data_IF_403298048250
#
_entry.id   IF_403298048250
#
_cell.length_a   1.000
_cell.length_b   1.000
_cell.length_c   1.000
_cell.angle_alpha   90.00
_cell.angle_beta   90.00
_cell.angle_gamma   90.00
#
_symmetry.space_group_name_H-M   'P 1'
#
loop_
_entity.id
_entity.type
_entity.pdbx_description
1 polymer ?
#
# COMPACT_ATOMS: atom_id res chain seq x y z
N UNK A 1 4.16 -9.26 1.89
CA UNK A 1 4.45 -8.39 1.78
C UNK A 1 5.02 -7.76 3.24
N UNK A 2 6.76 -7.86 3.62
CA UNK A 2 7.00 -7.72 4.66
C UNK A 2 7.60 -6.23 4.79
N UNK A 3 7.44 -5.29 6.12
CA UNK A 3 7.69 -3.55 6.59
C UNK A 3 8.70 -4.54 7.51
N UNK A 4 10.05 -3.92 7.36
CA UNK A 4 11.16 -4.13 8.51
C UNK A 4 11.13 -3.76 9.87
N UNK A 5 10.61 -4.76 10.43
CA UNK A 5 10.84 -4.03 12.01
C UNK A 5 11.13 -5.63 13.05
N UNK A 6 11.41 -6.70 12.48
CA UNK A 6 11.99 -7.89 13.55
C UNK A 6 10.98 -8.27 14.54
N UNK A 7 9.55 -8.79 14.95
CA UNK A 7 9.60 -10.80 15.32
C UNK A 7 8.44 -10.99 15.61
N UNK A 8 8.29 -12.48 15.58
CA UNK A 8 7.19 -12.98 15.17
C UNK A 8 6.16 -13.08 16.32
N UNK A 9 5.44 -12.14 16.28
CA UNK A 9 3.68 -11.85 16.83
C UNK A 9 2.61 -12.21 15.98
N UNK A 10 1.71 -12.99 16.69
CA UNK A 10 0.26 -13.01 16.24
C UNK A 10 0.02 -11.90 15.46
N UNK A 11 -0.02 -11.54 14.04
CA UNK A 11 -0.20 -10.95 13.18
C UNK A 11 -1.86 -10.03 13.37
N UNK A 12 -2.26 -8.85 13.94
CA UNK A 12 -3.09 -8.67 13.90
C UNK A 12 -3.97 -7.91 12.09
N UNK A 13 -4.81 -8.50 12.07
CA UNK A 13 -5.70 -7.92 10.48
C UNK A 13 -6.25 -6.67 10.66
N UNK A 14 -6.05 -5.92 10.04
CA UNK A 14 -6.53 -4.46 10.06
C UNK A 14 -7.77 -4.74 8.61
N UNK A 15 -8.67 -4.57 8.78
CA UNK A 15 -9.85 -4.92 8.13
C UNK A 15 -11.13 -3.40 8.14
N UNK A 16 -11.01 -2.66 8.96
CA UNK A 16 -11.95 -1.30 9.13
C UNK A 16 -11.22 -0.07 9.65
N UNK A 17 -11.83 0.93 9.81
CA UNK A 17 -11.40 2.31 10.75
C UNK A 17 -10.28 2.90 9.80
N UNK A 18 -9.44 3.87 10.70
CA UNK A 18 -8.23 4.08 10.21
C UNK A 18 -7.22 3.87 10.60
N UNK A 19 -6.18 3.48 10.17
CA UNK A 19 -4.68 3.08 10.31
C UNK A 19 -3.82 3.83 9.49
N UNK A 20 -3.13 4.35 10.47
CA UNK A 20 -1.49 5.37 9.34
C UNK A 20 0.00 4.41 10.09
N UNK A 21 0.93 4.51 10.18
CA UNK A 21 1.58 3.91 10.44
C UNK A 21 3.05 4.38 9.52
N UNK A 22 3.78 5.50 9.73
CA UNK A 22 5.20 6.26 9.03
C UNK A 22 6.53 5.35 9.81
N UNK A 23 7.37 5.19 9.13
CA UNK A 23 8.60 4.48 9.21
C UNK A 23 9.82 4.76 8.16
N UNK A 24 10.69 4.67 8.59
CA UNK A 24 11.98 5.52 7.86
C UNK A 24 12.88 4.17 7.03
N UNK A 25 12.88 4.15 6.19
CA UNK A 25 14.03 3.17 5.64
C UNK A 25 15.02 3.34 4.81
N UNK A 26 15.97 2.64 5.27
CA UNK A 26 17.07 2.69 3.93
C UNK A 26 16.78 2.57 2.65
N UNK A 27 17.36 3.22 1.35
CA UNK A 27 17.21 2.72 -0.09
C UNK A 27 17.21 1.80 -0.46
N UNK A 28 17.89 0.89 0.41
CA UNK A 28 17.77 -0.89 -0.01
C UNK A 28 16.27 -1.75 0.36
N UNK A 29 16.24 -1.21 1.58
CA UNK A 29 15.05 -1.56 1.97
C UNK A 29 13.69 -1.26 1.56
N UNK A 30 13.58 0.29 0.90
CA UNK A 30 12.69 0.74 0.40
C UNK A 30 12.65 0.14 -1.07
N UNK A 31 13.65 -0.05 -1.84
CA UNK A 31 13.56 -0.73 -3.11
C UNK A 31 13.07 -2.29 -3.19
N UNK A 32 13.20 -3.06 -1.43
CA UNK A 32 12.94 -4.12 -1.49
C UNK A 32 11.16 -4.29 -1.44
N UNK A 33 10.93 -3.52 -0.65
CA UNK A 33 9.50 -3.00 -0.44
C UNK A 33 9.27 -2.73 -1.71
N UNK A 34 9.43 -1.71 -2.46
CA UNK A 34 8.93 -1.59 -3.82
C UNK A 34 8.59 -2.35 -5.00
N UNK A 35 9.17 -3.16 -4.87
CA UNK A 35 9.69 -4.87 -5.21
C UNK A 35 8.65 -5.47 -5.13
N UNK A 36 8.39 -6.01 -3.86
CA UNK A 36 7.25 -6.46 -3.43
C UNK A 36 5.79 -6.26 -3.51
N UNK A 37 5.54 -4.71 -3.82
CA UNK A 37 4.33 -4.24 -4.21
C UNK A 37 4.10 -4.74 -5.78
N UNK A 38 5.28 -4.70 -6.20
CA UNK A 38 5.40 -4.94 -8.28
C UNK A 38 5.05 -6.08 -8.23
N UNK A 39 5.57 -7.02 -7.53
CA UNK A 39 5.50 -8.30 -7.61
C UNK A 39 3.92 -8.79 -7.17
N UNK A 40 3.31 -8.05 -6.47
CA UNK A 40 2.19 -8.55 -6.16
C UNK A 40 0.73 -7.75 -7.29
N UNK A 41 1.19 -6.67 -7.44
CA UNK A 41 0.48 -6.14 -8.75
C UNK A 41 0.81 -7.01 -10.25
N UNK A 42 1.65 -7.75 -10.04
CA UNK A 42 1.86 -8.63 -11.64
C UNK A 42 0.89 -10.15 -11.40
N UNK A 43 0.89 -10.18 -9.89
CA UNK A 43 -0.17 -11.41 -9.52
C UNK A 43 -1.58 -11.45 -9.49
N UNK A 44 -1.96 -10.34 -9.35
CA UNK A 44 -3.30 -9.61 -9.66
C UNK A 44 -4.09 -8.53 -9.38
N UNK A 45 -4.81 -8.56 -8.73
CA UNK A 45 -5.93 -7.50 -7.92
C UNK A 45 -6.25 -7.46 -6.44
N UNK A 46 -5.06 -7.66 -6.06
CA UNK A 46 -4.97 -8.43 -4.13
C UNK A 46 -3.55 -8.07 -3.85
N UNK A 47 -3.65 -7.52 -2.98
CA UNK A 47 -2.36 -6.92 -2.06
C UNK A 47 -2.24 -6.92 -0.81
N UNK A 48 -1.56 -7.69 -0.06
CA UNK A 48 -0.94 -7.46 1.46
C UNK A 48 0.24 -6.93 1.99
N UNK A 49 -0.45 -5.77 2.39
CA UNK A 49 0.93 -4.51 3.56
C UNK A 49 0.69 -5.70 4.87
N UNK A 50 2.00 -5.80 5.23
CA UNK A 50 2.06 -6.50 6.42
C UNK A 50 3.37 -5.68 7.40
N UNK A 51 3.19 -5.66 8.58
CA UNK A 51 4.51 -5.42 9.37
C UNK A 51 4.38 -6.24 10.35
N UNK A 52 5.27 -6.20 11.59
CA UNK A 52 5.62 -7.03 12.59
C UNK A 52 4.62 -7.66 13.14
N UNK A 53 3.16 -6.65 13.44
CA UNK A 53 2.34 -6.83 14.62
C UNK A 53 0.97 -6.97 14.08
N UNK A 54 1.18 -6.41 12.27
CA UNK A 54 -0.33 -6.02 11.67
C UNK A 54 0.01 -6.65 10.24
N UNK A 55 -0.92 -6.58 9.39
CA UNK A 55 -1.55 -6.80 8.14
C UNK A 55 -2.93 -6.35 7.25
N UNK A 56 -2.81 -5.59 6.47
CA UNK A 56 -4.00 -4.98 5.68
C UNK A 56 -3.91 -5.90 4.08
N UNK A 57 -4.70 -6.78 4.03
CA UNK A 57 -5.12 -7.07 2.45
C UNK A 57 -6.26 -6.25 2.23
N UNK A 58 -5.81 -6.43 0.75
CA UNK A 58 -6.46 -5.25 0.28
C UNK A 58 -6.88 -5.36 -1.54
N UNK A 59 -7.87 -5.59 -1.43
CA UNK A 59 -8.49 -5.93 -2.90
C UNK A 59 -8.44 -4.51 -3.88
N UNK A 60 -7.66 -4.08 -4.93
CA UNK A 60 -8.06 -2.82 -5.34
C UNK A 60 -8.63 -3.04 -6.38
N UNK A 61 -9.07 -1.93 -7.17
CA UNK A 61 -9.62 -1.73 -8.48
C UNK A 61 -8.79 -0.49 -9.30
N UNK A 62 -8.83 -1.18 -10.83
CA UNK A 62 -8.10 -0.32 -11.68
C UNK A 62 -9.25 0.93 -12.13
N UNK A 63 -7.94 2.04 -12.78
CA UNK A 63 -6.61 2.27 -12.55
C UNK A 63 -6.29 2.29 -10.62
N UNK A 64 -4.78 2.57 -10.92
CA UNK A 64 -4.22 2.93 -9.82
C UNK A 64 -3.65 4.28 -10.24
N UNK A 65 -4.03 5.53 -9.11
CA UNK A 65 -3.57 6.41 -8.76
C UNK A 65 -1.63 6.35 -8.81
N UNK A 66 -0.79 7.30 -9.09
CA UNK A 66 0.35 7.44 -8.95
C UNK A 66 0.20 8.88 -9.42
N UNK A 67 0.72 9.71 -7.94
CA UNK A 67 1.27 11.06 -7.97
C UNK A 67 2.38 11.27 -7.34
N UNK A 68 3.17 12.17 -7.98
CA UNK A 68 4.47 12.92 -7.62
C UNK A 68 4.35 14.42 -7.73
N UNK A 69 5.21 14.65 -6.67
CA UNK A 69 5.00 16.12 -6.55
C UNK A 69 6.56 16.48 -6.05
N UNK A 70 6.74 17.76 -6.45
CA UNK A 70 7.91 18.17 -6.14
C UNK A 70 7.59 19.62 -5.32
N UNK A 71 8.60 19.87 -4.58
CA UNK A 71 8.59 21.18 -3.84
C UNK A 71 9.80 21.66 -3.50
N UNK A 72 10.14 22.68 -3.12
CA UNK A 72 11.52 23.30 -3.45
C UNK A 72 11.52 24.87 -2.64
N UNK A 73 10.13 24.96 -1.67
CA UNK A 73 9.65 26.58 -1.20
C UNK A 73 10.26 26.80 0.09
N UNK A 74 10.76 25.76 0.73
CA UNK A 74 11.36 25.59 2.22
C UNK A 74 12.61 24.35 2.51
N UNK A 75 11.96 23.37 1.73
CA UNK A 75 13.02 22.01 1.31
C UNK A 75 12.99 21.24 0.52
N UNK A 76 14.09 21.20 -0.04
CA UNK A 76 13.44 20.40 -1.63
C UNK A 76 13.32 18.94 -1.37
N UNK A 77 12.00 18.38 -1.79
CA UNK A 77 10.91 17.25 -1.24
C UNK A 77 10.72 16.78 -3.04
N UNK A 78 10.70 15.64 -2.73
CA UNK A 78 10.29 14.88 -3.85
C UNK A 78 9.30 13.57 -3.04
N UNK A 79 8.16 13.63 -3.48
CA UNK A 79 7.09 13.06 -3.15
C UNK A 79 6.66 12.19 -4.02
N UNK A 80 5.86 10.74 -3.50
CA UNK A 80 6.13 9.80 -4.64
C UNK A 80 4.44 9.03 -3.78
N UNK A 81 3.67 9.19 -4.50
CA UNK A 81 2.13 8.54 -3.85
C UNK A 81 1.72 7.48 -4.31
N UNK A 82 1.05 6.76 -3.89
CA UNK A 82 0.50 5.20 -4.68
C UNK A 82 -0.73 4.88 -3.99
N UNK A 83 -1.93 5.41 -4.67
CA UNK A 83 -3.62 5.44 -4.35
C UNK A 83 -4.07 4.01 -4.48
N UNK A 84 -4.22 2.82 -3.82
CA UNK A 84 -5.51 1.94 -4.19
C UNK A 84 -7.02 2.11 -3.39
N UNK A 85 -8.01 2.14 -4.56
CA UNK A 85 -9.27 1.66 -4.23
C UNK A 85 -9.51 0.66 -4.09
N UNK A 86 -10.73 0.46 -3.06
CA UNK A 86 -11.12 -0.82 -2.99
C UNK A 86 -11.97 -1.02 -3.94
N UNK A 87 -12.04 -2.77 -4.82
CA UNK A 87 -12.76 -3.12 -5.46
C UNK A 87 -14.47 -3.15 -5.14
N UNK A 88 -14.92 -2.25 -5.56
CA UNK A 88 -16.49 -2.59 -5.86
C UNK A 88 -16.86 -3.85 -5.89
N UNK A 89 -17.26 -4.90 -5.78
CA UNK A 89 -18.16 -5.84 -6.09
C UNK A 89 -19.12 -5.17 -6.85
N UNK A 90 -19.36 -4.99 -8.08
CA UNK A 90 -20.57 -4.65 -8.84
C UNK A 90 -22.01 -4.97 -8.65
N UNK A 91 -22.65 -4.26 -7.86
CA UNK A 91 -24.34 -3.79 -7.75
C UNK A 91 -24.30 -3.12 -8.84
N UNK A 92 -24.16 -3.60 -10.00
CA UNK A 92 -24.62 -3.67 -11.43
C UNK A 92 -26.26 -3.43 -11.41
N UNK A 93 -26.83 -2.34 -10.94
CA UNK A 93 -28.71 -2.38 -11.50
C UNK A 93 -28.40 -1.92 -12.85
N UNK A 94 -28.45 -2.58 -13.64
CA UNK A 94 -29.38 -2.48 -14.59
C UNK A 94 -30.81 -1.57 -14.44
N UNK A 95 -31.06 -0.53 -13.93
CA UNK A 95 -32.49 -0.07 -14.19
C UNK A 95 -32.66 0.86 -14.87
N UNK A 96 -33.13 0.94 -16.07
CA UNK A 96 -34.53 1.52 -16.78
C UNK A 96 -33.77 2.76 -17.76
#
# INVERSE_FOLDING_TARGET
MEFPESEETDKRTVSDGFFEREVYLSADETAAFLRSVADSLDDGDELTISGDDWEIPFAFAEPIEVEVEFSSRRESELELEVEFTERTEGGGIDAA
#
